data_IF_093597848773
#
_entry.id   IF_093597848773
#
_cell.length_a   1.000
_cell.length_b   1.000
_cell.length_c   1.000
_cell.angle_alpha   90.00
_cell.angle_beta   90.00
_cell.angle_gamma   90.00
#
_symmetry.space_group_name_H-M   'P 1'
#
loop_
_entity.id
_entity.type
_entity.pdbx_description
1 polymer ?
#
# COMPACT_ATOMS: atom_id res chain seq x y z
N UNK A 1 -5.23 -12.16 20.85
CA UNK A 1 -5.76 -12.10 19.77
C UNK A 1 -6.44 -11.04 19.63
N UNK A 2 -6.01 -10.08 18.50
CA UNK A 2 -6.53 -8.96 17.81
C UNK A 2 -7.82 -9.01 17.57
N UNK A 3 -8.88 -8.56 18.08
CA UNK A 3 -10.28 -8.33 17.90
C UNK A 3 -10.07 -8.38 16.50
N UNK A 4 -10.68 -8.59 15.48
CA UNK A 4 -11.19 -8.71 14.00
C UNK A 4 -11.59 -6.98 13.98
N UNK A 5 -11.11 -5.71 13.86
CA UNK A 5 -11.70 -4.50 13.84
C UNK A 5 -12.82 -4.80 12.55
N UNK A 6 -12.87 -5.56 11.42
CA UNK A 6 -13.55 -5.63 10.50
C UNK A 6 -14.66 -7.03 10.24
N UNK A 7 -14.95 -7.57 11.43
CA UNK A 7 -15.97 -8.90 11.39
C UNK A 7 -16.66 -8.64 10.66
N UNK A 8 -18.01 -7.71 11.00
CA UNK A 8 -19.09 -7.45 10.67
C UNK A 8 -18.71 -6.61 9.20
N UNK A 9 -17.89 -6.08 8.49
CA UNK A 9 -17.88 -5.28 7.32
C UNK A 9 -17.25 -5.79 6.22
N UNK A 10 -16.03 -7.31 6.56
CA UNK A 10 -15.51 -7.79 5.24
C UNK A 10 -16.81 -8.77 4.83
N UNK A 11 -16.79 -9.20 3.67
CA UNK A 11 -18.04 -9.52 2.31
C UNK A 11 -16.92 -11.07 1.70
N UNK A 12 -17.78 -11.66 1.24
CA UNK A 12 -17.41 -12.71 0.27
C UNK A 12 -17.76 -12.42 -1.32
N UNK A 13 -17.29 -12.36 -2.19
CA UNK A 13 -18.26 -12.07 -3.51
C UNK A 13 -17.86 -13.67 -3.80
N UNK A 14 -18.60 -14.53 -4.04
CA UNK A 14 -18.58 -15.46 -4.84
C UNK A 14 -18.77 -15.41 -6.11
N UNK A 15 -17.75 -16.52 -6.72
CA UNK A 15 -17.05 -16.57 -8.24
C UNK A 15 -16.67 -17.99 -8.48
N UNK A 16 -15.50 -18.06 -9.46
CA UNK A 16 -14.75 -19.31 -9.86
C UNK A 16 -14.00 -19.28 -8.55
N UNK A 17 -13.66 -18.34 -7.60
CA UNK A 17 -13.04 -18.95 -6.17
C UNK A 17 -14.03 -17.55 -5.27
N UNK A 18 -14.02 -17.85 -4.20
CA UNK A 18 -14.15 -16.90 -3.27
C UNK A 18 -13.23 -15.69 -3.36
N UNK A 19 -13.66 -14.03 -3.23
CA UNK A 19 -13.19 -13.49 -3.47
C UNK A 19 -13.46 -12.62 -1.40
N UNK A 20 -12.36 -12.16 -0.37
CA UNK A 20 -13.03 -11.84 0.59
C UNK A 20 -12.33 -10.33 0.20
N UNK A 21 -13.42 -9.18 0.86
CA UNK A 21 -13.17 -7.88 0.66
C UNK A 21 -13.83 -6.85 1.28
N UNK A 22 -13.50 -5.61 1.54
CA UNK A 22 -14.03 -4.88 2.74
C UNK A 22 -14.41 -3.85 1.45
N UNK A 23 -15.95 -3.59 1.57
CA UNK A 23 -16.19 -1.98 0.80
C UNK A 23 -16.48 -1.37 1.64
N UNK A 24 -15.99 0.18 1.24
CA UNK A 24 -16.57 1.61 1.34
C UNK A 24 -17.42 2.25 0.71
N UNK A 25 -18.57 2.11 0.77
CA UNK A 25 -19.36 3.23 -0.29
C UNK A 25 -19.41 4.72 0.38
N UNK A 26 -19.32 5.46 -0.76
CA UNK A 26 -19.42 6.97 -0.53
C UNK A 26 -20.26 7.13 -2.10
N UNK A 27 -21.86 6.91 -1.68
CA UNK A 27 -22.57 7.08 -3.18
C UNK A 27 -22.44 8.28 -4.10
N UNK A 28 -22.25 9.19 -3.10
CA UNK A 28 -22.15 10.68 -4.40
C UNK A 28 -20.81 10.30 -4.93
N UNK A 29 -19.95 9.49 -4.81
CA UNK A 29 -18.22 9.91 -5.47
C UNK A 29 -18.81 8.84 -6.45
N UNK A 30 -18.22 9.20 -7.83
CA UNK A 30 -17.65 8.59 -9.38
C UNK A 30 -16.91 8.02 -8.96
N UNK A 31 -16.03 7.87 -8.43
CA UNK A 31 -14.82 7.02 -8.39
C UNK A 31 -14.47 5.84 -7.62
N UNK A 32 -14.10 4.73 -8.32
CA UNK A 32 -13.36 3.96 -7.03
C UNK A 32 -11.94 3.49 -6.85
N UNK A 33 -11.54 3.44 -6.21
CA UNK A 33 -10.04 3.39 -5.04
C UNK A 33 -9.90 1.69 -5.74
N UNK A 34 -9.62 1.01 -5.07
CA UNK A 34 -9.34 -0.93 -5.70
C UNK A 34 -7.89 -1.06 -4.71
N UNK A 35 -7.82 -1.19 -3.91
CA UNK A 35 -6.67 -1.07 -2.70
C UNK A 35 -6.40 -2.85 -3.02
N UNK A 36 -5.03 -3.24 -3.22
CA UNK A 36 -4.15 -4.76 -3.12
C UNK A 36 -3.48 -4.47 -1.63
N UNK A 37 -3.92 -5.92 -1.02
CA UNK A 37 -2.93 -6.17 0.39
C UNK A 37 -1.50 -6.16 -0.31
N UNK A 38 -0.77 -5.90 1.10
CA UNK A 38 0.78 -6.34 0.80
C UNK A 38 1.32 -8.11 1.46
N UNK A 39 2.25 -8.41 1.72
CA UNK A 39 2.46 -9.67 2.07
C UNK A 39 2.60 -9.51 3.46
N UNK A 40 1.88 -10.52 3.91
CA UNK A 40 2.22 -10.59 5.27
C UNK A 40 2.91 -12.22 5.63
N UNK A 41 3.23 -12.43 6.79
CA UNK A 41 3.70 -14.03 7.64
C UNK A 41 2.39 -15.00 7.29
N UNK A 42 3.28 -16.26 7.31
CA UNK A 42 2.11 -17.24 6.88
C UNK A 42 0.73 -17.05 7.69
N UNK A 43 -0.55 -17.47 6.83
CA UNK A 43 -1.52 -17.47 7.78
C UNK A 43 -2.42 -16.65 8.21
N UNK A 44 -1.39 -15.26 8.45
CA UNK A 44 -1.65 -13.72 8.69
C UNK A 44 -2.04 -12.87 7.08
N UNK A 45 -3.60 -12.29 7.47
CA UNK A 45 -3.43 -11.73 5.98
C UNK A 45 -4.77 -10.46 6.50
N UNK A 46 -4.06 -8.77 6.14
CA UNK A 46 -4.80 -8.02 6.69
C UNK A 46 -5.03 -7.34 5.35
N UNK A 47 -5.76 -6.14 5.69
CA UNK A 47 -5.84 -5.29 5.31
C UNK A 47 -4.86 -4.02 4.92
N UNK A 48 -4.57 -3.31 3.93
CA UNK A 48 -3.42 -2.56 3.72
C UNK A 48 -3.97 -0.87 3.65
N UNK A 49 -3.64 0.34 4.06
CA UNK A 49 -4.18 1.82 4.00
C UNK A 49 -5.44 2.20 4.79
N UNK A 50 -6.55 1.13 5.29
CA UNK A 50 -7.59 1.35 5.96
C UNK A 50 -8.00 2.31 6.85
N UNK A 51 -6.91 2.49 7.37
CA UNK A 51 -6.72 3.92 8.30
C UNK A 51 -6.21 5.27 7.61
N UNK A 52 -5.21 5.25 7.12
CA UNK A 52 -4.90 6.11 5.95
C UNK A 52 -6.12 6.71 4.80
N UNK A 53 -6.90 5.41 4.60
CA UNK A 53 -7.73 6.35 3.30
C UNK A 53 -9.39 6.27 3.85
N UNK A 54 -9.11 6.81 5.54
CA UNK A 54 -10.65 6.47 5.96
C UNK A 54 -11.27 7.65 5.82
N UNK A 55 -10.74 8.85 5.44
CA UNK A 55 -11.32 10.25 5.25
C UNK A 55 -11.30 10.90 4.19
N UNK A 56 -10.68 9.77 3.26
CA UNK A 56 -10.79 9.89 1.72
C UNK A 56 -12.40 9.93 0.94
N UNK A 57 -12.82 10.82 0.34
CA UNK A 57 -14.43 10.53 -0.41
C UNK A 57 -14.38 10.08 -1.77
N UNK A 58 -14.51 8.81 -1.48
CA UNK A 58 -14.46 8.02 -2.64
C UNK A 58 -15.09 6.26 -2.38
N UNK A 59 -15.79 5.82 -3.65
CA UNK A 59 -15.76 4.42 -3.33
C UNK A 59 -14.38 3.69 -3.01
N UNK A 60 -14.15 2.75 -2.04
CA UNK A 60 -12.96 2.17 -0.96
C UNK A 60 -13.30 0.08 -1.24
N UNK A 61 -12.76 0.12 -2.20
CA UNK A 61 -12.35 -1.83 -2.28
C UNK A 61 -11.43 -2.25 -2.09
N UNK A 62 -11.26 -2.85 -0.22
CA UNK A 62 -10.21 -3.60 -0.16
C UNK A 62 -10.49 -4.76 -0.63
N UNK A 63 -9.28 -5.69 -1.24
CA UNK A 63 -9.32 -7.05 -1.28
C UNK A 63 -8.22 -7.60 -0.72
N UNK A 64 -8.66 -8.73 -0.22
CA UNK A 64 -7.86 -9.94 0.61
C UNK A 64 -7.42 -10.52 -0.11
N UNK A 65 -5.96 -10.80 -0.22
CA UNK A 65 -5.08 -12.05 -0.65
C UNK A 65 -4.58 -13.40 0.24
N UNK A 66 -5.90 -13.86 0.06
CA UNK A 66 -6.06 -15.27 1.16
C UNK A 66 -6.02 -16.57 0.48
N UNK A 67 -5.20 -16.37 -0.50
CA UNK A 67 -4.97 -17.21 -1.28
C UNK A 67 -3.39 -18.38 -0.89
N UNK A 68 -3.50 -19.80 -0.92
CA UNK A 68 -2.46 -20.37 -0.47
C UNK A 68 -1.73 -19.88 1.25
N UNK A 69 -0.83 -19.99 1.62
CA UNK A 69 -0.02 -19.94 2.57
C UNK A 69 0.29 -18.55 3.23
N UNK A 70 0.26 -17.39 1.83
CA UNK A 70 0.70 -16.39 1.98
C UNK A 70 0.35 -15.04 0.76
N UNK A 71 -0.71 -15.32 0.51
CA UNK A 71 -1.38 -14.80 -0.86
C UNK A 71 -0.89 -15.37 -2.29
N UNK A 72 -1.67 -15.12 -3.41
CA UNK A 72 -0.98 -15.02 -4.36
C UNK A 72 -0.85 -14.46 -5.43
N UNK A 73 -1.08 -12.97 -5.14
CA UNK A 73 -0.52 -12.19 -6.40
C UNK A 73 -1.94 -11.66 -6.88
N UNK A 74 -2.88 -12.28 -6.74
CA UNK A 74 -4.51 -12.38 -6.95
C UNK A 74 -4.21 -13.19 -8.54
N UNK A 75 -3.39 -13.99 -9.08
CA UNK A 75 -2.91 -14.61 -9.88
C UNK A 75 -3.74 -15.91 -9.81
N UNK A 76 -3.31 -16.97 -9.36
CA UNK A 76 -3.91 -18.44 -9.45
C UNK A 76 -3.15 -19.32 -9.14
N UNK A 77 -3.13 -20.77 -9.15
CA UNK A 77 -2.29 -22.13 -8.85
C UNK A 77 -1.94 -22.32 -10.07
N UNK A 78 -0.72 -22.98 -9.99
CA UNK A 78 -0.32 -23.61 -11.30
C UNK A 78 -0.43 -23.53 -12.83
N UNK A 79 -0.23 -22.04 -13.15
CA UNK A 79 -0.26 -21.09 -13.80
C UNK A 79 -1.83 -20.88 -14.26
N UNK A 80 -2.55 -20.96 -13.16
CA UNK A 80 -3.86 -20.47 -13.29
C UNK A 80 -4.19 -19.09 -13.23
N UNK A 81 -5.75 -18.10 -13.63
CA UNK A 81 -5.32 -17.03 -13.56
C UNK A 81 -7.23 -17.16 -12.57
N UNK A 82 -7.58 -18.02 -11.98
CA UNK A 82 -8.32 -18.07 -11.76
C UNK A 82 -9.00 -17.17 -10.54
N UNK A 83 -7.92 -16.60 -9.92
CA UNK A 83 -8.37 -15.88 -8.76
C UNK A 83 -8.43 -14.40 -9.43
N UNK A 84 -7.63 -14.13 -10.20
CA UNK A 84 -7.38 -13.17 -11.68
C UNK A 84 -8.73 -12.74 -11.57
N UNK A 85 -9.58 -13.83 -12.49
CA UNK A 85 -11.00 -13.98 -13.40
C UNK A 85 -12.25 -13.37 -12.37
N UNK A 86 -11.67 -14.05 -10.56
CA UNK A 86 -13.18 -13.87 -9.72
C UNK A 86 -13.05 -12.55 -9.21
N UNK A 87 -11.51 -11.87 -8.99
CA UNK A 87 -11.16 -10.37 -8.95
C UNK A 87 -11.35 -9.25 -9.88
N UNK A 88 -11.26 -9.98 -11.03
CA UNK A 88 -12.31 -8.79 -12.29
C UNK A 88 -13.41 -9.39 -12.19
N UNK A 89 -14.07 -10.18 -12.05
CA UNK A 89 -15.74 -10.04 -11.82
C UNK A 89 -16.55 -9.42 -10.75
N UNK A 90 -15.69 -9.53 -9.55
CA UNK A 90 -16.03 -8.46 -8.60
C UNK A 90 -16.11 -6.87 -8.95
N UNK A 91 -14.73 -6.72 -8.97
CA UNK A 91 -14.31 -5.26 -9.49
C UNK A 91 -15.93 -4.67 -10.57
N UNK A 92 -15.86 -5.86 -11.89
CA UNK A 92 -16.80 -5.27 -12.84
C UNK A 92 -18.69 -5.53 -12.65
N UNK A 93 -18.65 -6.11 -10.76
CA UNK A 93 -19.90 -6.09 -10.28
C UNK A 93 -20.22 -4.62 -9.27
N UNK A 94 -19.14 -4.08 -8.88
CA UNK A 94 -18.97 -2.92 -8.02
C UNK A 94 -19.01 -1.79 -9.24
N UNK A 95 -18.11 -1.77 -10.12
CA UNK A 95 -18.69 -0.70 -11.22
C UNK A 95 -19.69 -0.44 -11.82
N UNK A 96 -19.84 -1.83 -12.00
CA UNK A 96 -21.93 -1.57 -12.37
C UNK A 96 -22.87 -1.62 -11.43
N UNK A 97 -21.92 -2.04 -10.77
CA UNK A 97 -23.66 -1.74 -9.17
C UNK A 97 -23.73 0.04 -9.39
N UNK A 98 -22.87 0.22 -9.26
CA UNK A 98 -22.21 2.05 -8.92
C UNK A 98 -22.25 3.04 -10.37
N UNK A 99 -22.40 2.51 -11.24
CA UNK A 99 -22.07 3.22 -12.28
C UNK A 99 -20.64 3.79 -12.50
N UNK A 100 -19.52 3.24 -12.36
CA UNK A 100 -18.60 3.97 -12.30
C UNK A 100 -17.94 3.58 -13.47
N UNK A 101 -17.18 4.38 -13.70
CA UNK A 101 -16.30 4.46 -15.27
C UNK A 101 -15.13 4.15 -15.06
N UNK A 102 -15.07 2.99 -16.04
CA UNK A 102 -13.15 2.64 -15.92
C UNK A 102 -12.38 3.49 -15.95
N UNK A 103 -12.41 4.56 -16.00
CA UNK A 103 -11.50 5.87 -16.56
C UNK A 103 -11.24 6.17 -15.17
N UNK A 104 -12.39 6.13 -14.03
CA UNK A 104 -12.54 6.65 -12.65
C UNK A 104 -12.15 5.58 -11.72
N UNK A 105 -11.44 4.09 -12.40
CA UNK A 105 -10.96 3.55 -11.10
C UNK A 105 -9.73 3.30 -11.22
N UNK A 106 -8.84 3.43 -9.82
CA UNK A 106 -7.96 3.59 -9.07
C UNK A 106 -7.68 2.31 -8.96
N UNK A 107 -6.68 1.75 -8.90
CA UNK A 107 -5.64 1.15 -8.30
C UNK A 107 -4.55 1.36 -7.59
N UNK A 108 -4.15 1.11 -6.45
CA UNK A 108 -3.33 1.00 -5.46
C UNK A 108 -2.89 -0.13 -4.61
N UNK A 109 -1.36 0.35 -4.12
CA UNK A 109 -0.87 -1.07 -3.28
C UNK A 109 0.80 -0.33 -2.87
N UNK A 110 1.27 -1.24 -2.00
CA UNK A 110 2.73 -1.21 -1.72
C UNK A 110 3.75 -2.44 -2.20
N UNK A 111 4.32 -2.54 -2.16
CA UNK A 111 5.04 -4.21 -2.41
C UNK A 111 3.91 -5.13 -3.33
N UNK A 112 4.06 -5.85 -3.14
CA UNK A 112 2.96 -7.05 -3.47
C UNK A 112 1.81 -6.21 -4.25
N UNK A 113 1.11 -5.31 -3.06
CA UNK A 113 -0.35 -4.83 -3.26
C UNK A 113 0.27 -3.87 -4.52
N UNK A 114 1.82 -3.46 -4.85
CA UNK A 114 2.21 -2.10 -5.70
C UNK A 114 1.91 -2.81 -7.22
N UNK A 115 2.84 -4.23 -7.14
CA UNK A 115 2.66 -5.37 -8.32
C UNK A 115 1.56 -5.58 -8.88
N UNK A 116 0.61 -5.87 -7.85
CA UNK A 116 -1.24 -5.97 -7.92
C UNK A 116 -1.99 -4.68 -9.13
N UNK A 117 -1.29 -3.43 -8.22
CA UNK A 117 -2.06 -2.63 -8.75
C UNK A 117 -1.40 -2.08 -10.07
N UNK A 118 0.01 -2.54 -10.33
CA UNK A 118 -0.12 -2.29 -11.96
C UNK A 118 -0.45 -3.35 -12.51
N UNK A 119 -0.36 -4.09 -12.51
CA UNK A 119 -1.11 -5.41 -13.20
C UNK A 119 -2.20 -5.59 -13.83
N UNK A 120 -3.44 -5.58 -13.15
CA UNK A 120 -4.57 -5.00 -12.91
C UNK A 120 -5.05 -3.78 -13.33
N UNK A 121 -4.53 -2.73 -13.32
CA UNK A 121 -4.42 -1.54 -13.91
C UNK A 121 -4.63 -1.52 -15.52
N UNK A 122 -2.56 -2.07 -15.73
CA UNK A 122 -2.77 -2.20 -16.84
C UNK A 122 -3.73 -2.80 -17.80
N UNK A 123 -3.70 -4.61 -17.73
CA UNK A 123 -4.33 -5.50 -18.23
C UNK A 123 -5.88 -5.16 -18.53
N UNK A 124 -6.55 -4.30 -17.11
CA UNK A 124 -7.76 -3.72 -18.16
C UNK A 124 -7.75 -2.83 -18.04
N UNK A 125 -6.90 -1.58 -18.28
CA UNK A 125 -7.31 -0.25 -18.97
C UNK A 125 -7.94 0.32 -17.78
N UNK A 126 -7.44 0.62 -16.49
CA UNK A 126 -8.13 1.10 -15.40
C UNK A 126 -7.52 2.78 -15.36
N UNK A 127 -8.27 3.69 -15.21
CA UNK A 127 -7.51 5.23 -15.28
C UNK A 127 -6.59 5.68 -14.83
N UNK A 128 -6.01 5.07 -13.39
CA UNK A 128 -5.09 5.52 -12.58
C UNK A 128 -4.42 4.26 -11.93
N UNK A 129 -3.13 4.24 -11.73
CA UNK A 129 -2.37 3.55 -10.56
C UNK A 129 -1.43 4.17 -9.92
N UNK A 130 -1.46 3.61 -8.25
CA UNK A 130 -0.74 4.66 -7.26
C UNK A 130 0.40 3.36 -6.76
N UNK A 131 1.41 3.27 -6.80
CA UNK A 131 1.98 1.67 -6.80
C UNK A 131 3.61 2.52 -5.82
N UNK A 132 3.35 1.88 -4.36
CA UNK A 132 4.36 1.81 -3.64
C UNK A 132 5.73 0.72 -3.90
N UNK A 133 6.51 0.99 -4.27
CA UNK A 133 8.00 -0.04 -4.20
C UNK A 133 7.46 -1.45 -4.83
N UNK A 134 6.77 -1.52 -6.04
CA UNK A 134 6.23 -2.41 -6.60
C UNK A 134 7.52 -3.65 -7.16
N UNK A 135 7.27 -4.91 -6.85
CA UNK A 135 8.11 -6.52 -7.33
C UNK A 135 8.01 -6.71 -8.78
N UNK A 136 8.45 -5.56 -9.73
CA UNK A 136 7.30 -5.45 -11.10
C UNK A 136 8.30 -6.84 -11.90
N UNK A 137 9.42 -7.70 -11.35
CA UNK A 137 10.24 -8.54 -11.65
C UNK A 137 9.59 -9.71 -10.59
N UNK A 138 8.74 -10.45 -10.51
CA UNK A 138 8.28 -11.59 -9.36
C UNK A 138 8.99 -12.68 -9.47
N UNK A 139 9.47 -12.95 -10.43
CA UNK A 139 10.29 -14.54 -10.39
C UNK A 139 11.76 -14.28 -9.61
N UNK A 140 12.72 -12.73 -9.91
CA UNK A 140 13.60 -12.53 -9.18
C UNK A 140 13.36 -12.53 -7.99
N UNK A 141 11.83 -11.59 -7.63
CA UNK A 141 12.08 -11.33 -5.72
C UNK A 141 11.65 -12.27 -5.34
N UNK A 142 10.88 -13.53 -6.00
CA UNK A 142 10.24 -14.67 -4.73
C UNK A 142 11.43 -15.60 -4.93
N UNK A 143 11.94 -15.78 -5.61
CA UNK A 143 13.50 -16.83 -6.05
C UNK A 143 14.50 -16.35 -5.18
N UNK A 144 15.14 -15.15 -5.35
CA UNK A 144 16.40 -14.44 -5.12
C UNK A 144 16.46 -13.69 -3.78
N UNK A 145 15.30 -12.35 -3.78
CA UNK A 145 15.44 -11.28 -2.97
C UNK A 145 14.87 -12.08 -1.86
N UNK A 146 13.28 -12.21 -1.70
CA UNK A 146 12.23 -12.31 -0.77
C UNK A 146 12.38 -13.95 -0.05
N UNK A 147 12.56 -14.62 -1.02
CA UNK A 147 13.21 -16.24 -1.25
C UNK A 147 11.57 -16.66 -0.43
N UNK A 148 10.70 -16.28 -1.25
CA UNK A 148 8.98 -16.75 -0.68
C UNK A 148 8.69 -18.13 -1.91
N UNK A 149 9.19 -18.65 -1.87
CA UNK A 149 9.36 -20.51 -2.63
C UNK A 149 7.91 -20.87 -2.34
N UNK A 150 7.55 -20.99 -1.34
CA UNK A 150 5.86 -21.31 -1.16
C UNK A 150 5.19 -20.47 -1.77
N UNK A 151 5.03 -18.84 -2.08
CA UNK A 151 4.22 -18.24 -3.41
C UNK A 151 4.68 -19.00 -4.68
N UNK A 152 6.28 -18.54 -4.87
CA UNK A 152 6.49 -18.74 -6.09
C UNK A 152 5.82 -20.24 -6.78
N UNK A 153 6.05 -21.29 -5.76
CA UNK A 153 5.79 -22.74 -6.09
C UNK A 153 4.20 -22.93 -6.63
N UNK A 154 3.41 -22.29 -5.78
CA UNK A 154 1.78 -21.78 -5.92
C UNK A 154 1.63 -21.28 -6.91
N UNK A 155 1.99 -20.43 -7.44
CA UNK A 155 1.71 -19.84 -8.88
C UNK A 155 2.36 -20.24 -9.56
N UNK A 156 3.26 -20.66 -10.10
CA UNK A 156 4.07 -21.41 -11.44
C UNK A 156 3.86 -23.00 -11.39
N UNK A 157 3.38 -23.29 -10.24
CA UNK A 157 3.61 -24.94 -10.02
C UNK A 157 4.75 -26.01 -9.68
N UNK A 158 5.75 -25.15 -9.78
CA UNK A 158 7.64 -25.55 -9.16
C UNK A 158 8.17 -25.06 -8.91
N UNK A 159 9.28 -25.41 -8.92
CA UNK A 159 10.93 -23.56 -8.10
C UNK A 159 11.90 -23.94 -9.82
N UNK A 160 11.43 -24.54 -10.86
CA UNK A 160 12.56 -24.17 -11.99
C UNK A 160 12.36 -23.17 -12.47
N UNK A 161 13.74 -22.71 -13.21
CA UNK A 161 14.53 -21.29 -14.29
C UNK A 161 13.27 -21.09 -14.87
N UNK A 162 12.62 -21.78 -15.81
CA UNK A 162 11.18 -21.58 -16.40
C UNK A 162 10.52 -21.04 -15.64
N UNK A 163 9.52 -21.60 -14.48
CA UNK A 163 9.01 -20.72 -13.66
C UNK A 163 9.17 -19.56 -12.82
N UNK A 164 10.45 -19.18 -13.08
CA UNK A 164 11.41 -18.21 -12.32
C UNK A 164 11.02 -17.06 -13.60
N UNK A 165 11.49 -17.40 -14.93
CA UNK A 165 11.19 -16.67 -15.71
C UNK A 165 9.80 -16.21 -16.47
N UNK A 166 8.81 -17.53 -16.19
CA UNK A 166 7.36 -17.30 -16.58
C UNK A 166 7.09 -16.04 -15.41
N UNK A 167 7.40 -16.27 -13.93
CA UNK A 167 6.66 -14.92 -12.79
C UNK A 167 7.34 -13.66 -13.36
N UNK A 168 8.73 -13.76 -13.74
CA UNK A 168 9.37 -12.28 -14.44
C UNK A 168 8.12 -11.80 -15.72
N UNK A 169 8.00 -12.58 -16.60
CA UNK A 169 7.26 -12.08 -17.74
C UNK A 169 5.87 -11.46 -17.15
N UNK A 170 5.07 -11.98 -16.44
CA UNK A 170 3.52 -11.83 -16.51
C UNK A 170 3.40 -10.26 -16.09
N UNK A 171 4.10 -9.31 -15.63
CA UNK A 171 3.91 -8.03 -15.57
C UNK A 171 4.18 -7.24 -16.80
N UNK A 172 5.30 -7.63 -17.29
CA UNK A 172 5.73 -7.42 -19.13
C UNK A 172 5.12 -7.65 -19.65
N UNK A 173 4.50 -8.72 -19.94
CA UNK A 173 3.08 -9.20 -20.77
C UNK A 173 2.40 -8.36 -21.10
N UNK A 174 1.57 -7.78 -19.87
CA UNK A 174 0.38 -7.01 -20.26
C UNK A 174 0.67 -5.50 -20.57
N UNK A 175 2.18 -5.27 -20.68
CA UNK A 175 2.73 -4.36 -21.19
C UNK A 175 2.76 -4.28 -23.02
N UNK A 176 2.62 -5.44 -23.92
CA UNK A 176 2.47 -5.55 -25.32
C UNK A 176 1.21 -5.90 -25.32
N UNK A 177 0.09 -5.74 -24.90
CA UNK A 177 -1.37 -6.21 -25.52
C UNK A 177 -2.31 -4.84 -26.00
N UNK A 178 -2.38 -4.94 -27.01
CA UNK A 178 -2.81 -4.19 -27.50
C UNK A 178 -3.98 -3.41 -26.67
N UNK A 179 -4.09 -1.59 -26.63
CA UNK A 179 -4.78 -0.96 -25.73
C UNK A 179 -5.11 0.35 -26.50
N UNK A 180 -6.24 0.69 -25.82
CA UNK A 180 -6.73 2.21 -26.85
C UNK A 180 -6.71 3.30 -25.94
N UNK A 181 -5.69 2.46 -24.14
CA UNK A 181 -5.81 4.25 -23.77
C UNK A 181 -5.25 3.47 -22.46
N UNK A 182 -3.70 3.76 -22.13
CA UNK A 182 -2.93 3.46 -20.73
C UNK A 182 -3.09 4.07 -19.60
N UNK A 183 -3.52 3.57 -18.17
CA UNK A 183 -3.42 4.46 -17.14
C UNK A 183 -2.15 5.21 -17.30
N UNK A 184 -2.84 6.33 -15.87
CA UNK A 184 -1.82 7.14 -15.29
C UNK A 184 -1.25 6.44 -14.23
N UNK A 185 0.16 6.26 -14.55
CA UNK A 185 0.87 5.62 -13.55
C UNK A 185 1.40 6.70 -12.62
N UNK A 186 1.87 6.21 -11.30
CA UNK A 186 2.24 6.77 -10.52
C UNK A 186 3.11 5.77 -9.40
N UNK A 187 4.21 6.12 -9.64
CA UNK A 187 5.52 5.33 -8.63
C UNK A 187 6.64 5.97 -7.44
N UNK A 188 6.09 5.61 -6.29
CA UNK A 188 6.91 5.74 -5.30
C UNK A 188 8.00 4.65 -4.87
N UNK A 189 9.23 5.25 -4.48
CA UNK A 189 10.46 4.33 -4.22
C UNK A 189 11.34 5.01 -3.53
N UNK A 190 12.14 4.54 -2.61
CA UNK A 190 13.38 5.19 -2.00
C UNK A 190 14.64 4.86 -2.92
N UNK A 191 15.34 5.79 -2.64
CA UNK A 191 16.38 5.40 -3.29
C UNK A 191 17.83 4.23 -3.06
N UNK A 192 17.46 4.08 -1.81
CA UNK A 192 18.33 2.93 -1.43
C UNK A 192 17.58 1.72 -1.02
N UNK A 193 15.90 2.01 -1.58
CA UNK A 193 15.55 0.71 -1.35
C UNK A 193 15.79 -0.65 -2.78
N UNK A 194 16.27 -1.86 -2.33
CA UNK A 194 16.46 -2.10 -3.60
C UNK A 194 15.19 -3.07 -4.53
N UNK A 195 14.40 -2.37 -3.98
CA UNK A 195 13.30 -2.48 -5.19
C UNK A 195 13.52 -0.95 -6.35
N UNK A 196 13.88 -0.64 -5.94
CA UNK A 196 14.13 0.56 -7.00
C UNK A 196 14.73 0.36 -8.08
N UNK A 197 16.28 -0.39 -7.74
CA UNK A 197 17.17 -1.04 -8.80
C UNK A 197 16.78 -1.92 -9.52
N UNK A 198 16.34 -2.89 -8.98
CA UNK A 198 15.98 -4.40 -9.51
C UNK A 198 14.25 -4.45 -9.86
N UNK A 199 13.37 -3.50 -9.56
CA UNK A 199 12.41 -3.23 -10.11
C UNK A 199 11.59 -2.25 -11.28
N UNK A 200 11.67 -1.03 -10.28
CA UNK A 200 11.18 -0.16 -10.83
C UNK A 200 12.14 0.91 -11.80
N UNK A 201 13.09 0.39 -11.98
CA UNK A 201 14.11 0.81 -12.91
C UNK A 201 13.90 0.42 -14.15
N UNK A 202 13.90 -1.16 -14.02
CA UNK A 202 13.70 -1.86 -15.21
C UNK A 202 12.42 -1.60 -15.85
N UNK A 203 11.30 -1.31 -15.00
CA UNK A 203 10.08 -1.18 -15.24
C UNK A 203 9.52 0.01 -16.08
N UNK A 204 10.16 0.94 -15.40
CA UNK A 204 10.10 2.59 -15.94
C UNK A 204 10.82 2.97 -17.35
N UNK A 205 11.82 1.76 -17.67
CA UNK A 205 12.74 1.47 -18.86
C UNK A 205 11.95 1.12 -20.18
N UNK A 206 11.44 0.09 -19.44
CA UNK A 206 10.21 -0.57 -20.46
C UNK A 206 9.08 0.07 -21.29
N UNK A 207 8.60 0.69 -20.39
CA UNK A 207 7.73 1.99 -20.36
C UNK A 207 7.98 3.22 -20.99
N UNK A 208 9.07 3.54 -20.73
CA UNK A 208 9.84 4.65 -21.61
C UNK A 208 10.52 4.32 -23.08
N UNK A 209 10.44 2.88 -23.47
CA UNK A 209 10.71 2.36 -24.72
C UNK A 209 9.33 2.42 -25.34
N UNK A 210 8.36 1.67 -24.57
CA UNK A 210 7.18 1.90 -25.26
C UNK A 210 6.60 3.34 -25.50
N UNK A 211 7.19 4.20 -24.70
CA UNK A 211 6.23 5.55 -25.14
C UNK A 211 5.69 5.86 -24.18
N UNK A 212 5.11 4.83 -23.08
CA UNK A 212 4.50 5.52 -22.09
C UNK A 212 4.77 6.22 -20.85
N UNK A 213 4.06 7.32 -20.60
CA UNK A 213 4.45 7.97 -19.41
C UNK A 213 3.69 7.49 -18.33
N UNK A 214 4.78 8.05 -17.19
CA UNK A 214 4.08 7.47 -16.17
C UNK A 214 5.19 9.30 -14.95
N UNK A 215 4.94 8.84 -13.57
CA UNK A 215 5.44 9.50 -12.34
C UNK A 215 6.10 8.80 -11.35
N UNK A 216 7.26 9.73 -11.39
CA UNK A 216 8.05 8.65 -10.33
C UNK A 216 8.43 9.17 -9.11
N UNK A 217 8.25 9.11 -8.07
CA UNK A 217 8.34 9.57 -6.73
C UNK A 217 9.72 9.08 -6.22
N UNK A 218 10.99 9.25 -6.37
CA UNK A 218 12.02 8.87 -5.97
C UNK A 218 12.48 9.66 -4.21
N UNK A 219 12.71 9.16 -3.06
CA UNK A 219 12.78 9.96 -1.70
C UNK A 219 14.07 9.17 -1.64
N UNK A 220 14.67 9.90 -0.59
CA UNK A 220 16.02 9.38 0.42
C UNK A 220 15.47 8.63 1.35
N UNK A 221 15.37 7.38 1.68
CA UNK A 221 15.49 6.41 2.51
C UNK A 221 15.86 5.06 2.29
N UNK A 222 16.40 4.84 3.35
CA UNK A 222 17.78 3.68 3.27
C UNK A 222 17.06 2.19 3.31
N UNK A 223 16.20 1.76 2.87
CA UNK A 223 15.23 0.33 2.93
C UNK A 223 13.99 0.27 2.69
N UNK A 224 13.67 -0.95 2.12
CA UNK A 224 12.08 -1.26 1.53
C UNK A 224 10.78 -1.26 3.21
N UNK A 225 11.69 -0.80 4.22
CA UNK A 225 10.60 -0.73 5.36
C UNK A 225 10.42 1.19 5.33
N UNK A 226 11.20 1.73 5.14
CA UNK A 226 10.45 3.23 4.74
C UNK A 226 9.47 3.75 3.93
N UNK A 227 8.87 2.35 2.89
CA UNK A 227 7.37 3.18 2.34
C UNK A 227 6.63 2.87 3.65
N UNK A 228 6.72 2.45 4.64
CA UNK A 228 5.92 2.69 5.90
C UNK A 228 5.54 4.23 6.45
N UNK A 229 6.39 4.76 6.03
CA UNK A 229 6.61 6.19 6.39
C UNK A 229 6.29 7.27 5.07
N UNK A 230 6.57 7.30 3.79
CA UNK A 230 6.77 7.87 2.39
C UNK A 230 5.30 7.62 1.81
N UNK A 231 5.06 6.37 1.55
CA UNK A 231 4.28 5.73 0.83
C UNK A 231 2.78 6.53 1.22
N UNK A 232 2.01 6.11 2.24
CA UNK A 232 1.15 7.01 2.87
C UNK A 232 0.51 8.32 2.68
N UNK A 233 1.55 9.65 3.01
CA UNK A 233 1.10 10.63 2.47
C UNK A 233 1.69 11.12 0.77
N UNK A 234 2.42 10.39 0.06
CA UNK A 234 2.28 10.38 -1.15
C UNK A 234 0.86 9.55 -2.08
N UNK A 235 0.72 8.57 -1.51
CA UNK A 235 -0.90 8.24 -1.48
C UNK A 235 -1.88 8.63 -1.93
N UNK A 236 -2.13 9.62 -0.08
CA UNK A 236 -3.26 10.44 -0.32
C UNK A 236 -2.93 11.63 -0.91
N UNK A 237 -1.95 12.40 -1.13
CA UNK A 237 -1.71 13.35 -2.26
C UNK A 237 -1.79 13.06 -3.35
N UNK A 238 -1.33 11.65 -3.94
CA UNK A 238 -1.25 11.74 -5.63
C UNK A 238 -3.28 10.94 -5.39
N UNK A 239 -3.70 10.79 -4.43
CA UNK A 239 -5.31 10.64 -4.80
C UNK A 239 -6.43 11.79 -4.81
N UNK A 240 -5.75 12.68 -3.60
CA UNK A 240 -6.66 14.03 -3.90
C UNK A 240 -6.33 14.63 -5.38
N UNK A 241 -5.35 14.61 -5.53
CA UNK A 241 -4.24 15.33 -7.13
C UNK A 241 -5.76 14.68 -7.90
N UNK A 242 -5.70 13.53 -7.74
CA UNK A 242 -6.33 12.76 -9.47
C UNK A 242 -7.71 13.01 -8.93
N UNK A 243 -8.86 13.36 -7.76
CA UNK A 243 -10.10 13.39 -7.32
C UNK A 243 -10.18 14.82 -7.04
N UNK A 244 -9.62 15.79 -7.22
CA UNK A 244 -9.37 16.78 -6.43
C UNK A 244 -10.09 17.27 -5.25
N UNK A 245 -9.74 16.77 -4.05
CA UNK A 245 -9.75 16.47 -2.55
C UNK A 245 -8.74 17.43 -1.95
N UNK A 246 -9.15 18.02 -0.38
CA UNK A 246 -8.30 18.68 0.08
C UNK A 246 -7.37 18.33 1.11
N UNK A 247 -6.49 17.80 1.06
CA UNK A 247 -5.31 16.89 1.54
C UNK A 247 -5.38 16.58 2.98
N UNK A 248 -5.48 18.00 3.66
CA UNK A 248 -5.88 18.77 5.04
C UNK A 248 -6.91 18.07 5.59
N UNK A 249 -8.35 17.59 5.22
CA UNK A 249 -9.12 16.93 5.54
C UNK A 249 -9.15 15.74 5.38
N UNK A 250 -8.34 14.92 4.11
CA UNK A 250 -7.95 13.29 3.52
C UNK A 250 -6.75 12.58 4.61
N UNK A 251 -5.94 13.34 5.25
CA UNK A 251 -4.30 12.80 5.83
C UNK A 251 -3.36 13.86 5.53
N UNK A 252 -3.67 15.05 6.81
CA UNK A 252 -2.31 16.16 7.15
C UNK A 252 -0.75 15.44 7.20
N UNK A 253 -0.25 14.34 8.02
CA UNK A 253 0.55 14.08 8.31
C UNK A 253 1.05 13.42 6.85
N UNK A 254 2.54 14.40 6.88
CA UNK A 254 3.84 14.19 5.77
C UNK A 254 4.70 13.16 6.38
N UNK A 255 5.12 13.32 7.50
CA UNK A 255 6.64 12.73 8.10
C UNK A 255 6.68 12.72 9.55
N UNK A 256 6.80 11.65 9.96
CA UNK A 256 7.22 11.71 11.45
C UNK A 256 8.46 10.74 11.05
N UNK A 257 9.26 11.98 11.98
CA UNK A 257 11.12 11.43 12.42
C UNK A 257 11.03 11.04 14.05
N UNK A 258 12.13 10.39 14.39
CA UNK A 258 12.02 9.72 15.78
C UNK A 258 13.49 9.96 15.81
N UNK A 259 14.10 10.64 16.60
CA UNK A 259 15.91 11.03 17.04
C UNK A 259 16.18 10.83 18.40
N UNK A 260 17.74 10.49 18.72
CA UNK A 260 18.13 10.47 19.74
C UNK A 260 18.84 11.75 19.89
N UNK A 261 18.37 12.46 20.95
CA UNK A 261 18.79 13.65 21.30
C UNK A 261 19.66 13.43 23.16
N UNK A 262 20.78 12.88 22.69
CA UNK A 262 21.45 12.50 24.79
C UNK A 262 21.01 11.42 25.42
N UNK A 263 19.71 12.10 26.22
CA UNK A 263 19.06 10.70 26.74
C UNK A 263 17.51 11.31 27.00
N UNK A 264 17.53 11.88 25.74
CA UNK A 264 15.84 12.24 25.32
C UNK A 264 15.52 11.61 23.82
N UNK A 265 14.50 11.37 23.82
CA UNK A 265 13.64 10.55 22.63
C UNK A 265 13.13 12.06 22.04
N UNK A 266 13.06 12.54 20.83
CA UNK A 266 13.01 13.71 19.90
C UNK A 266 11.84 12.80 18.82
N UNK A 267 10.89 13.36 19.21
CA UNK A 267 9.48 13.11 18.00
C UNK A 267 8.95 13.98 17.36
N UNK A 268 9.07 14.68 16.09
CA UNK A 268 8.24 15.46 15.71
C UNK A 268 7.62 14.87 14.42
N UNK A 269 6.05 15.63 13.87
CA UNK A 269 5.39 15.43 13.14
C UNK A 269 4.94 16.22 12.08
N UNK A 270 5.62 16.59 10.69
CA UNK A 270 5.33 17.17 9.67
C UNK A 270 4.08 16.97 9.71
N UNK A 271 3.23 17.83 9.76
CA UNK A 271 1.94 17.91 8.85
C UNK A 271 1.81 19.45 7.84
N UNK A 272 0.48 19.01 7.06
CA UNK A 272 -0.14 20.09 6.44
C UNK A 272 -1.51 20.64 7.15
N UNK A 273 -1.66 21.72 7.15
CA UNK A 273 -3.05 22.40 7.27
C UNK A 273 -2.61 23.50 9.08
N UNK A 274 -3.72 23.93 9.28
CA UNK A 274 -3.51 25.03 10.42
C UNK A 274 -4.57 24.50 11.85
N UNK A 275 -4.35 24.50 13.19
CA UNK A 275 -4.80 24.08 14.15
C UNK A 275 -5.12 22.72 14.23
N UNK A 276 -4.09 22.34 14.15
CA UNK A 276 -3.56 20.78 14.58
C UNK A 276 -3.40 20.63 16.06
N UNK A 277 -3.97 19.16 16.84
CA UNK A 277 -3.90 18.51 18.06
C UNK A 277 -3.56 17.42 17.78
N UNK A 278 -1.73 16.83 18.63
CA UNK A 278 -1.53 15.63 18.22
C UNK A 278 -1.43 15.13 19.72
N UNK A 279 -1.03 13.69 19.33
CA UNK A 279 -0.98 12.87 20.93
C UNK A 279 0.15 11.89 20.44
N UNK A 280 0.91 11.48 21.56
CA UNK A 280 2.16 10.53 21.25
C UNK A 280 2.30 9.22 22.28
N UNK A 281 1.89 8.37 22.01
CA UNK A 281 1.94 6.49 22.44
C UNK A 281 4.02 6.51 22.30
N UNK A 282 4.13 6.02 23.30
CA UNK A 282 5.27 5.96 23.02
C UNK A 282 5.62 4.60 23.27
N UNK A 283 6.38 3.48 22.42
CA UNK A 283 6.48 2.58 22.52
C UNK A 283 7.87 1.69 23.30
N UNK A 284 7.96 0.89 24.06
CA UNK A 284 8.98 0.36 24.19
C UNK A 284 9.06 -1.31 23.56
N UNK A 285 10.05 -1.81 23.07
CA UNK A 285 10.58 -3.38 22.67
C UNK A 285 8.15 -3.89 22.61
N UNK A 286 7.84 -2.93 21.51
CA UNK A 286 6.22 -3.70 21.24
C UNK A 286 5.35 -3.69 22.21
N UNK A 287 6.10 -2.40 23.79
CA UNK A 287 4.76 -2.25 24.75
C UNK A 287 4.90 -1.11 25.09
N UNK A 288 3.29 -0.12 24.89
CA UNK A 288 3.40 0.96 25.61
C UNK A 288 4.15 1.47 27.05
N UNK A 289 4.71 2.26 26.34
CA UNK A 289 5.82 2.66 27.79
C UNK A 289 4.62 3.88 28.01
N UNK A 290 4.26 5.01 27.38
CA UNK A 290 3.82 5.87 27.93
C UNK A 290 2.56 6.89 27.23
N UNK A 291 1.75 7.53 27.26
CA UNK A 291 0.88 8.23 26.65
C UNK A 291 0.72 9.21 26.85
N UNK A 292 1.36 10.05 25.65
CA UNK A 292 0.91 11.99 25.86
C UNK A 292 -0.64 12.02 25.56
N UNK A 293 -1.40 12.99 25.80
CA UNK A 293 -2.68 13.20 25.29
C UNK A 293 -2.66 14.30 24.50
N UNK A 294 -3.73 14.71 23.88
CA UNK A 294 -3.87 16.09 22.67
C UNK A 294 -3.11 17.42 23.13
N UNK A 295 -2.15 17.59 22.37
CA UNK A 295 -1.07 19.16 22.45
C UNK A 295 -1.13 20.19 21.41
N UNK A 296 -0.90 20.80 21.44
CA UNK A 296 -1.13 21.55 20.17
C UNK A 296 0.41 21.34 19.57
N UNK A 297 1.68 21.28 20.51
CA UNK A 297 2.84 20.66 19.52
C UNK A 297 2.76 19.50 18.94
N UNK A 298 3.49 19.94 17.65
CA UNK A 298 3.80 18.87 16.77
C UNK A 298 5.21 18.26 17.20
N UNK A 299 6.20 18.80 17.84
CA UNK A 299 7.25 17.29 18.85
C UNK A 299 7.00 17.36 20.01
N UNK A 300 7.43 16.68 20.44
CA UNK A 300 7.75 16.18 21.32
C UNK A 300 8.77 15.52 21.97
N UNK A 301 9.46 15.79 23.57
CA UNK A 301 10.74 15.80 24.18
C UNK A 301 10.68 14.66 25.39
N UNK A 302 10.73 13.26 24.97
CA UNK A 302 10.59 12.16 26.45
C UNK A 302 11.71 11.82 26.78
N UNK A 303 12.25 12.16 27.84
CA UNK A 303 13.58 11.47 28.89
C UNK A 303 13.20 10.21 28.24
N UNK A 304 14.59 9.38 28.39
CA UNK A 304 14.47 7.88 27.84
C UNK A 304 15.43 7.40 29.71
N UNK A 305 14.82 6.52 30.28
CA UNK A 305 15.22 6.09 31.34
C UNK A 305 16.25 4.61 31.65
N UNK A 306 15.57 3.86 30.40
CA UNK A 306 16.23 2.52 29.90
C UNK A 306 16.40 2.25 28.49
N UNK A 307 17.46 1.23 28.34
CA UNK A 307 17.84 0.69 26.97
C UNK A 307 16.70 0.07 26.47
N UNK A 308 16.60 0.44 25.48
CA UNK A 308 15.91 -0.96 24.50
C UNK A 308 15.55 -0.10 23.14
N UNK A 309 14.12 -0.43 22.46
CA UNK A 309 13.76 -0.34 20.85
C UNK A 309 12.35 0.44 21.27
N UNK A 310 12.81 2.02 20.89
CA UNK A 310 11.65 2.65 20.60
C UNK A 310 11.05 3.04 19.53
N UNK A 311 9.84 3.48 19.62
CA UNK A 311 8.79 3.88 18.01
C UNK A 311 7.47 4.59 19.32
N UNK A 312 7.20 5.60 18.42
CA UNK A 312 6.26 6.36 18.32
C UNK A 312 5.22 6.22 17.41
N UNK A 313 3.70 6.26 17.99
CA UNK A 313 2.63 6.54 17.61
C UNK A 313 2.09 7.59 17.99
N UNK A 314 1.72 8.49 15.96
CA UNK A 314 1.55 9.98 16.51
C UNK A 314 0.04 9.81 16.21
N UNK A 315 -0.94 10.39 16.86
CA UNK A 315 -2.00 10.74 16.22
C UNK A 315 -2.39 12.33 16.21
N UNK A 316 -3.15 12.73 15.06
CA UNK A 316 -3.35 14.02 14.66
C UNK A 316 -5.10 14.33 14.53
N UNK A 317 -5.43 15.06 15.35
CA UNK A 317 -6.67 15.61 15.09
C UNK A 317 -6.83 16.94 14.52
N UNK A 318 -7.65 16.86 13.12
CA UNK A 318 -8.02 18.53 12.67
C UNK A 318 -9.65 19.39 13.21
N UNK A 319 -9.75 20.10 12.84
CA UNK A 319 -10.63 20.97 13.46
C UNK A 319 -11.60 20.25 13.49
N UNK A 320 -12.09 19.40 12.53
CA UNK A 320 -13.59 18.70 12.15
C UNK A 320 -13.65 17.75 12.99
N UNK A 321 -12.74 17.55 14.14
CA UNK A 321 -12.54 16.29 15.18
C UNK A 321 -11.90 15.08 14.62
N UNK A 322 -11.26 14.89 13.11
CA UNK A 322 -11.39 13.66 12.32
C UNK A 322 -9.66 13.52 12.74
N UNK A 323 -9.81 12.32 12.84
CA UNK A 323 -8.08 11.68 13.84
C UNK A 323 -7.73 10.76 12.81
N UNK A 324 -6.20 11.03 12.24
CA UNK A 324 -5.20 10.77 11.90
C UNK A 324 -4.16 9.92 12.61
N UNK A 325 -3.82 8.55 11.89
CA UNK A 325 -2.46 8.03 12.93
C UNK A 325 -1.50 7.70 11.88
N UNK A 326 -0.21 7.33 12.15
CA UNK A 326 1.08 7.00 11.72
C UNK A 326 1.79 6.69 13.06
N UNK A 327 3.01 5.71 12.59
CA UNK A 327 3.54 4.75 13.47
C UNK A 327 5.23 5.79 12.98
N UNK A 328 5.94 5.83 13.91
CA UNK A 328 7.27 6.36 13.13
C UNK A 328 8.40 5.53 12.94
N UNK A 329 9.58 4.98 12.56
CA UNK A 329 10.32 4.10 12.55
C UNK A 329 11.22 3.80 13.78
N UNK A 330 11.59 3.07 14.32
CA UNK A 330 12.33 2.86 15.60
C UNK A 330 13.83 3.59 15.39
N UNK A 331 14.12 3.65 16.91
CA UNK A 331 15.25 4.26 17.24
C UNK A 331 15.43 3.48 18.52
N UNK A 332 16.99 2.74 18.97
CA UNK A 332 17.74 2.27 19.88
C UNK A 332 18.34 3.32 20.44
N UNK A 333 17.96 2.92 22.09
CA UNK A 333 18.76 3.45 23.10
C UNK A 333 20.03 2.72 23.38
N UNK A 334 21.37 2.12 23.41
CA UNK A 334 22.30 1.33 24.05
C UNK A 334 22.77 1.46 24.75
#
# INVERSE_FOLDING_TARGET
MVKNKFGEKEKIFKSFVDVVYYFEEEPESDWLLVVFSAVNPPNKFTYNYVSTLNHLKCNKLFILDKYGEQGAYYLGENRSFIIETSVVSLLNYITRKYNIQTKNVITAGSSKGGYSALYYGIKYQFGYIVAGGPQTKLGEFLFDQGKNYSIAEYIAGDLSLESKEYLNSLLYKVLSMPSDSMPDIYIHVGNEDHHYQNHVLPFTKELSKLGVLYNLDVKNYDSHDGLRQYFPPYLTETLCDIMDQNIEDVYPIKLITIEKDKESLVVECVTTGNSLEYAFYIYKDEKILEKIYYTSSSKLYFQIKEKGRYKCKVFVKNRNGSKFIQMSDYVTFN
#
